data_IF_741767020826
#
_entry.id   IF_741767020826
#
_cell.length_a   1.000
_cell.length_b   1.000
_cell.length_c   1.000
_cell.angle_alpha   90.00
_cell.angle_beta   90.00
_cell.angle_gamma   90.00
#
_symmetry.space_group_name_H-M   'P 1'
#
loop_
_entity.id
_entity.type
_entity.pdbx_description
1 polymer ?
#
# COMPACT_ATOMS: atom_id res chain seq x y z
N UNK A 1 -13.27 21.35 -11.06
CA UNK A 1 -12.86 20.94 -11.87
C UNK A 1 -12.16 20.27 -11.78
N UNK A 2 -12.76 19.24 -12.58
CA UNK A 2 -12.31 19.11 -12.59
C UNK A 2 -10.73 19.22 -12.98
N UNK A 3 -10.59 19.33 -13.12
CA UNK A 3 -8.99 19.36 -13.64
C UNK A 3 -8.42 18.57 -12.60
N UNK A 4 -8.94 18.54 -11.45
CA UNK A 4 -8.42 18.23 -10.43
C UNK A 4 -8.08 16.67 -10.47
N UNK A 5 -8.64 16.38 -11.07
CA UNK A 5 -8.83 15.18 -11.27
C UNK A 5 -7.78 14.79 -12.25
N UNK A 6 -7.54 15.43 -13.70
CA UNK A 6 -6.01 15.04 -14.25
C UNK A 6 -4.89 15.44 -13.36
N UNK A 7 -4.41 15.87 -12.43
CA UNK A 7 -3.82 16.64 -11.43
C UNK A 7 -3.82 14.76 -10.32
N UNK A 8 -4.92 14.44 -10.31
CA UNK A 8 -4.59 12.98 -9.48
C UNK A 8 -3.97 12.27 -9.87
N UNK A 9 -4.53 12.26 -11.68
CA UNK A 9 -4.25 11.31 -12.57
C UNK A 9 -2.63 11.56 -13.39
N UNK A 10 -1.86 12.63 -12.54
CA UNK A 10 -0.63 13.03 -12.80
C UNK A 10 0.65 11.98 -12.40
N UNK A 11 1.28 11.72 -13.93
CA UNK A 11 2.23 10.53 -13.75
C UNK A 11 3.35 10.79 -12.43
N UNK A 12 3.40 11.75 -12.08
CA UNK A 12 4.41 11.88 -10.72
C UNK A 12 3.90 11.12 -9.69
N UNK A 13 2.36 11.13 -9.41
CA UNK A 13 1.99 10.33 -8.32
C UNK A 13 1.91 9.19 -8.68
N UNK A 14 1.42 8.64 -9.69
CA UNK A 14 2.18 7.34 -9.98
C UNK A 14 3.30 6.53 -9.58
N UNK A 15 4.32 7.76 -10.24
CA UNK A 15 5.11 7.04 -10.06
C UNK A 15 5.58 7.09 -9.04
N UNK A 16 5.76 8.10 -7.83
CA UNK A 16 5.75 8.16 -6.60
C UNK A 16 5.34 7.07 -5.48
N UNK A 17 3.99 7.03 -6.37
CA UNK A 17 3.33 5.30 -5.48
C UNK A 17 4.09 4.10 -5.51
N UNK A 18 4.57 4.30 -6.69
CA UNK A 18 5.30 2.78 -7.34
C UNK A 18 6.42 2.72 -6.94
N UNK A 19 7.08 3.71 -6.46
CA UNK A 19 8.37 3.82 -5.72
C UNK A 19 8.41 3.59 -4.50
N UNK A 20 7.27 4.08 -3.77
CA UNK A 20 7.00 3.68 -2.54
C UNK A 20 7.04 2.18 -2.42
N UNK A 21 6.30 1.49 -3.10
CA UNK A 21 5.59 0.18 -2.84
C UNK A 21 7.09 -0.70 -3.27
N UNK A 22 7.73 0.14 -4.27
CA UNK A 22 9.52 -0.41 -4.47
C UNK A 22 9.94 -1.03 -3.05
N UNK A 23 10.32 0.33 -2.40
CA UNK A 23 10.94 0.66 -1.48
C UNK A 23 10.41 -0.26 0.02
N UNK A 24 9.20 -1.25 -0.06
CA UNK A 24 8.57 -2.45 0.98
C UNK A 24 9.50 -3.70 0.42
N UNK A 25 9.71 -3.98 1.46
CA UNK A 25 10.70 -5.28 1.41
C UNK A 25 9.43 -6.28 0.54
N UNK A 26 10.22 -7.47 0.09
CA UNK A 26 10.01 -8.36 -0.66
C UNK A 26 8.23 -8.79 0.08
N UNK A 27 8.88 -9.40 1.34
CA UNK A 27 7.76 -9.94 2.35
C UNK A 27 6.42 -8.82 2.27
N UNK A 28 6.94 -7.49 2.31
CA UNK A 28 5.56 -6.43 2.76
C UNK A 28 4.76 -6.39 1.25
N UNK A 29 5.36 -6.54 0.34
CA UNK A 29 4.92 -6.20 -0.75
C UNK A 29 4.14 -7.37 -1.27
N UNK A 30 4.18 -8.11 -0.67
CA UNK A 30 3.64 -10.02 -1.26
C UNK A 30 2.61 -9.61 0.11
N UNK A 31 2.64 -9.66 0.83
CA UNK A 31 1.00 -9.05 2.27
C UNK A 31 0.31 -8.32 1.27
N UNK A 32 0.79 -7.08 0.81
CA UNK A 32 0.16 -5.87 0.56
C UNK A 32 -0.65 -6.36 -1.25
N UNK A 33 0.07 -7.09 -1.90
CA UNK A 33 -0.64 -7.44 -2.86
C UNK A 33 -1.79 -8.41 -3.04
N UNK A 34 -1.33 -9.22 -1.93
CA UNK A 34 -2.39 -10.63 -1.55
C UNK A 34 -3.51 -10.03 -0.94
N UNK A 35 -3.80 -9.22 0.18
CA UNK A 35 -4.48 -8.33 0.95
C UNK A 35 -5.79 -7.46 -0.49
N UNK A 36 -4.66 -6.87 -1.25
CA UNK A 36 -5.52 -6.20 -2.43
C UNK A 36 -6.33 -7.21 -3.36
N UNK A 37 -6.00 -8.42 -3.31
CA UNK A 37 -6.60 -9.76 -4.52
C UNK A 37 -7.95 -10.16 -3.63
N UNK A 38 -7.42 -10.82 -2.21
CA UNK A 38 -8.47 -10.82 -1.37
C UNK A 38 -9.43 -9.91 -0.78
N UNK A 39 -9.32 -8.84 -0.32
CA UNK A 39 -10.20 -7.55 -0.13
C UNK A 39 -10.27 -8.19 1.34
N UNK A 40 -9.36 -8.94 1.84
CA UNK A 40 -9.81 -9.36 3.34
C UNK A 40 -8.95 -9.57 4.37
N UNK A 41 -8.76 -9.53 5.34
CA UNK A 41 -7.76 -9.71 6.29
C UNK A 41 -7.84 -10.71 7.01
N UNK A 42 -8.75 -11.43 6.99
CA UNK A 42 -9.27 -12.89 7.22
C UNK A 42 -8.71 -14.03 6.34
N UNK A 43 -8.70 -13.39 4.87
CA UNK A 43 -8.28 -14.38 4.09
C UNK A 43 -6.87 -14.34 3.79
N UNK A 44 -6.42 -13.53 3.79
CA UNK A 44 -4.93 -12.85 3.87
C UNK A 44 -4.34 -13.65 5.04
N UNK A 45 -4.69 -13.60 6.36
CA UNK A 45 -4.17 -14.22 6.99
C UNK A 45 -4.51 -15.67 6.81
N UNK A 46 -5.56 -16.40 6.75
CA UNK A 46 -5.17 -17.67 5.88
C UNK A 46 -4.48 -18.29 4.99
N UNK A 47 -4.29 -17.23 4.36
CA UNK A 47 -3.26 -17.86 2.99
C UNK A 47 -2.23 -17.75 3.65
N UNK A 48 -1.61 -16.33 4.54
CA UNK A 48 -0.19 -16.61 4.92
C UNK A 48 0.13 -17.33 6.33
N UNK A 49 -1.03 -17.89 7.21
CA UNK A 49 -1.01 -18.88 7.42
C UNK A 49 -1.05 -17.78 9.47
N UNK A 50 -1.34 -17.11 9.26
CA UNK A 50 -1.87 -15.83 10.57
C UNK A 50 -2.65 -15.26 11.00
N UNK A 51 -2.98 -14.68 11.86
CA UNK A 51 -4.22 -14.18 12.21
C UNK A 51 -4.36 -12.92 11.80
N UNK A 52 -5.88 -12.95 11.54
CA UNK A 52 -6.37 -11.64 10.79
C UNK A 52 -5.80 -10.12 11.53
N UNK A 53 -5.91 -10.11 12.56
CA UNK A 53 -5.53 -9.22 13.48
C UNK A 53 -3.93 -8.80 13.33
N UNK A 54 -3.13 -9.89 12.88
CA UNK A 54 -1.95 -9.60 12.29
C UNK A 54 -1.22 -9.15 11.11
N UNK A 55 -2.48 -9.40 10.27
CA UNK A 55 -2.79 -9.01 8.60
C UNK A 55 -2.92 -7.89 9.24
N UNK A 56 -3.98 -7.18 9.94
CA UNK A 56 -4.10 -5.67 10.19
C UNK A 56 -3.30 -4.90 10.70
N UNK A 57 -2.45 -5.09 11.27
CA UNK A 57 -0.81 -4.24 12.17
C UNK A 57 -0.04 -4.47 10.85
N UNK A 58 0.07 -5.73 10.09
CA UNK A 58 1.10 -5.13 8.89
C UNK A 58 0.66 -4.98 8.57
N UNK A 59 -0.36 -4.49 7.42
CA UNK A 59 -0.87 -4.01 6.67
C UNK A 59 -1.30 -1.93 7.12
N UNK A 60 -1.10 -1.59 8.23
CA UNK A 60 -1.05 -0.44 8.94
C UNK A 60 0.00 0.16 8.40
N UNK A 61 1.40 -0.39 9.00
CA UNK A 61 2.50 -0.08 9.21
C UNK A 61 2.60 -0.26 7.58
N UNK A 62 2.34 -0.88 6.31
CA UNK A 62 2.88 -0.49 5.36
C UNK A 62 2.02 0.90 4.94
N UNK A 63 0.98 0.93 5.15
CA UNK A 63 0.02 2.29 5.11
C UNK A 63 1.00 3.21 5.40
N UNK A 64 1.36 3.22 6.61
CA UNK A 64 1.98 4.57 7.08
C UNK A 64 3.16 4.74 6.36
N UNK A 65 3.88 3.55 6.38
CA UNK A 65 5.40 4.30 5.57
C UNK A 65 5.21 4.37 4.08
N UNK A 66 3.92 3.66 3.58
CA UNK A 66 3.79 4.37 1.80
C UNK A 66 3.43 6.05 2.24
N UNK A 67 2.76 6.16 3.51
CA UNK A 67 2.12 7.32 3.31
C UNK A 67 3.14 8.03 3.53
N UNK A 68 3.64 8.11 4.79
CA UNK A 68 5.14 8.53 4.90
C UNK A 68 5.98 9.14 3.76
N UNK A 69 6.28 7.94 2.95
CA UNK A 69 7.00 8.28 2.05
C UNK A 69 6.16 9.08 0.64
N UNK A 70 5.08 9.06 0.87
CA UNK A 70 4.40 10.09 -0.68
C UNK A 70 4.45 11.43 0.43
N UNK A 71 4.44 11.64 1.36
CA UNK A 71 4.55 12.69 2.06
C UNK A 71 5.73 13.81 1.98
N UNK A 72 6.96 12.70 2.24
CA UNK A 72 7.83 13.35 1.72
C UNK A 72 8.42 14.11 0.27
N UNK A 73 7.74 13.06 -0.69
CA UNK A 73 8.03 13.16 -2.11
C UNK A 73 7.23 14.28 -2.57
N UNK A 74 5.94 14.95 -2.17
CA UNK A 74 5.07 15.80 -1.68
C UNK A 74 5.87 17.91 -1.70
N UNK A 75 6.76 17.49 -0.75
CA UNK A 75 7.78 18.75 -0.41
C UNK A 75 8.89 18.83 -1.50
#
# INVERSE_FOLDING_TARGET
MKIDIDIFNDDDSKVALLNAIDHLTEADRRILYLYADTASMRETGKALGVSASTVYYIVKRIRQQIKNELNEYNY
#
